data_IF_391749149134
#
_entry.id   IF_391749149134
#
_cell.length_a   1.000
_cell.length_b   1.000
_cell.length_c   1.000
_cell.angle_alpha   90.00
_cell.angle_beta   90.00
_cell.angle_gamma   90.00
#
_symmetry.space_group_name_H-M   'P 1'
#
loop_
_entity.id
_entity.type
_entity.pdbx_description
1 polymer ?
#
# COMPACT_ATOMS: atom_id res chain seq x y z
N UNK A 1 0.13 -8.02 4.42
CA UNK A 1 0.88 -7.13 2.93
C UNK A 1 0.06 -6.46 2.24
N UNK A 2 -0.17 -5.25 1.64
CA UNK A 2 -1.05 -4.47 0.72
C UNK A 2 0.01 -3.65 0.00
N UNK A 3 -0.22 -4.25 -1.02
CA UNK A 3 0.54 -3.55 -2.52
C UNK A 3 -0.55 -3.65 -3.98
N UNK A 4 -0.06 -3.13 -4.81
CA UNK A 4 -0.46 -3.00 -6.12
C UNK A 4 -0.14 -3.86 -7.36
N UNK A 5 1.23 -4.42 -6.52
CA UNK A 5 1.78 -5.20 -7.61
C UNK A 5 2.26 -6.84 -7.27
N UNK A 6 0.86 -6.60 -8.30
CA UNK A 6 0.06 -8.70 -8.43
C UNK A 6 1.74 -9.73 -8.18
N UNK A 7 2.72 -9.34 -8.90
CA UNK A 7 3.83 -10.20 -9.63
C UNK A 7 4.42 -10.56 -8.51
N UNK A 8 5.36 -9.21 -7.75
CA UNK A 8 5.52 -10.14 -6.54
C UNK A 8 4.85 -10.15 -5.36
N UNK A 9 3.49 -9.40 -5.45
CA UNK A 9 2.99 -10.13 -4.35
C UNK A 9 2.78 -11.97 -4.53
N UNK A 10 2.58 -12.31 -5.75
CA UNK A 10 2.03 -14.11 -5.99
C UNK A 10 3.72 -14.23 -5.80
N UNK A 11 4.74 -13.79 -6.31
CA UNK A 11 5.98 -14.48 -6.01
C UNK A 11 6.04 -14.79 -4.27
N UNK A 12 5.30 -13.45 -3.40
CA UNK A 12 6.23 -13.65 -1.86
C UNK A 12 4.70 -14.84 -1.26
N UNK A 13 3.76 -14.71 -2.27
CA UNK A 13 2.85 -15.89 -1.69
C UNK A 13 3.13 -17.20 -1.53
N UNK A 14 4.03 -17.47 -3.16
CA UNK A 14 4.51 -18.70 -3.19
C UNK A 14 5.51 -19.09 -2.12
N UNK A 15 6.39 -17.96 -1.66
CA UNK A 15 7.69 -18.14 -1.11
C UNK A 15 7.30 -18.38 0.45
N UNK A 16 6.39 -18.09 0.81
CA UNK A 16 5.75 -18.02 2.66
C UNK A 16 4.25 -18.77 2.49
N UNK A 17 3.65 -19.59 1.33
CA UNK A 17 2.65 -20.49 1.07
C UNK A 17 2.65 -21.07 2.44
N UNK A 18 3.28 -22.11 3.56
CA UNK A 18 2.56 -22.38 4.87
C UNK A 18 2.88 -21.63 6.00
N UNK A 19 3.13 -20.47 5.90
CA UNK A 19 2.64 -19.10 7.08
C UNK A 19 1.46 -18.74 7.01
N UNK A 20 0.61 -19.42 7.66
CA UNK A 20 -1.21 -18.70 7.49
C UNK A 20 -1.15 -17.26 8.62
N UNK A 21 -0.11 -16.89 9.30
CA UNK A 21 0.02 -15.46 9.67
C UNK A 21 0.25 -14.11 8.45
N UNK A 22 0.46 -14.62 7.14
CA UNK A 22 0.75 -13.56 6.47
C UNK A 22 -0.55 -13.85 5.56
N UNK A 23 -1.15 -12.29 5.30
CA UNK A 23 -2.25 -12.11 4.13
C UNK A 23 -1.63 -11.20 3.59
N UNK A 24 -1.95 -11.74 1.85
CA UNK A 24 -1.69 -10.68 0.77
C UNK A 24 -2.93 -9.78 0.20
N UNK A 25 -3.42 -8.76 0.32
CA UNK A 25 -4.02 -8.38 0.17
C UNK A 25 -3.82 -7.16 -1.44
N UNK A 26 -4.29 -7.59 -2.63
CA UNK A 26 -3.86 -6.45 -3.63
C UNK A 26 -5.06 -5.22 -3.39
N UNK A 27 -4.35 -4.25 -3.73
CA UNK A 27 -4.78 -2.85 -3.71
C UNK A 27 -3.71 -1.52 -4.20
N UNK A 28 -3.98 -0.45 -4.01
CA UNK A 28 -3.46 0.91 -3.98
C UNK A 28 -3.66 2.13 -2.60
N UNK A 29 -2.72 2.56 -2.26
CA UNK A 29 -2.87 3.25 -1.19
C UNK A 29 -3.60 4.54 -1.55
N UNK A 30 -4.01 5.15 -2.83
CA UNK A 30 -4.99 5.79 -3.82
C UNK A 30 -6.26 5.54 -3.74
N UNK A 31 -6.60 4.33 -3.24
CA UNK A 31 -7.93 3.76 -3.24
C UNK A 31 -8.43 3.74 -1.40
N UNK A 32 -8.70 4.99 -1.21
CA UNK A 32 -9.32 5.57 0.35
C UNK A 32 -10.70 4.62 0.71
N UNK A 33 -11.16 4.13 0.18
CA UNK A 33 -12.06 3.13 0.73
C UNK A 33 -11.64 1.41 0.73
N UNK A 34 -10.45 0.84 0.03
CA UNK A 34 -9.67 -0.39 0.05
C UNK A 34 -8.67 0.03 1.28
N UNK A 35 -7.86 1.57 1.55
CA UNK A 35 -7.11 1.40 2.48
C UNK A 35 -8.02 1.44 3.84
N UNK A 36 -8.77 1.61 4.42
CA UNK A 36 -10.09 2.02 5.22
C UNK A 36 -10.42 0.11 5.37
N UNK A 37 -10.93 -0.23 4.50
CA UNK A 37 -11.12 -1.99 4.54
C UNK A 37 -9.91 -3.08 4.95
N UNK A 38 -8.98 -2.77 4.96
CA UNK A 38 -7.68 -3.75 5.22
C UNK A 38 -7.19 -3.35 6.99
N UNK A 39 -7.29 -2.00 7.24
CA UNK A 39 -7.27 -1.45 8.05
C UNK A 39 -8.10 -1.47 9.49
N UNK A 40 -8.78 -2.19 9.22
CA UNK A 40 -10.04 -2.22 10.23
C UNK A 40 -8.96 -3.44 10.96
N UNK A 41 -9.39 -3.09 12.63
CA UNK A 41 -8.95 -4.48 13.94
C UNK A 41 -7.95 -4.48 13.48
N UNK A 42 -6.64 -3.67 12.72
CA UNK A 42 -5.29 -3.52 13.00
C UNK A 42 -4.29 -2.76 13.81
N UNK A 43 -3.56 -3.15 14.55
CA UNK A 43 -3.48 -2.50 15.72
C UNK A 43 -1.99 -1.56 15.54
N UNK A 44 -1.23 -2.16 14.66
CA UNK A 44 -0.13 -1.31 13.95
C UNK A 44 0.15 -1.65 12.75
N UNK A 45 0.51 0.08 11.95
CA UNK A 45 0.79 0.33 10.13
C UNK A 45 1.66 0.79 10.12
N UNK A 46 2.36 -0.29 8.99
CA UNK A 46 3.78 0.70 8.41
C UNK A 46 3.25 1.01 7.29
N UNK A 47 3.71 2.38 6.69
CA UNK A 47 3.32 2.87 5.60
C UNK A 47 4.85 3.10 4.60
N UNK A 48 4.66 2.13 3.72
CA UNK A 48 5.92 2.06 3.14
C UNK A 48 6.01 1.86 1.69
N UNK A 49 4.52 2.76 0.96
CA UNK A 49 4.21 2.48 -0.45
C UNK A 49 4.59 4.45 -0.86
N UNK A 50 5.26 4.40 -1.60
CA UNK A 50 5.65 6.08 -2.34
C UNK A 50 6.66 5.68 -3.71
N UNK A 51 6.45 6.59 -4.52
CA UNK A 51 7.61 7.03 -5.78
C UNK A 51 8.77 7.56 -5.26
N UNK A 52 9.84 6.48 -4.96
CA UNK A 52 10.57 7.02 -4.52
C UNK A 52 12.16 7.34 -5.78
N UNK A 53 11.69 6.98 -7.03
CA UNK A 53 13.16 7.77 -7.62
C UNK A 53 12.86 9.17 -8.26
N UNK A 54 13.94 10.36 -7.62
CA UNK A 54 13.45 11.69 -7.91
C UNK A 54 13.51 12.01 -9.44
N UNK A 55 14.07 11.29 -10.61
CA UNK A 55 13.63 11.61 -11.81
C UNK A 55 12.13 11.34 -11.97
N UNK A 56 11.39 10.27 -11.84
CA UNK A 56 10.02 9.78 -11.80
C UNK A 56 9.20 10.99 -11.51
N UNK A 57 9.76 11.30 -9.87
CA UNK A 57 8.41 12.45 -9.42
C UNK A 57 8.68 13.35 -9.99
N UNK A 58 9.89 14.01 -10.75
CA UNK A 58 9.82 14.95 -11.45
C UNK A 58 9.54 15.35 -12.76
N UNK A 59 9.50 13.74 -13.89
CA UNK A 59 8.52 13.58 -14.88
C UNK A 59 7.35 13.03 -14.91
N UNK A 60 6.64 13.09 -13.26
CA UNK A 60 5.63 12.55 -13.43
C UNK A 60 4.52 13.24 -12.07
N UNK A 61 4.77 14.00 -11.45
CA UNK A 61 4.65 15.17 -10.12
C UNK A 61 3.31 14.55 -9.93
N UNK A 62 2.46 14.53 -10.76
CA UNK A 62 1.11 14.24 -9.97
C UNK A 62 0.89 12.82 -9.66
N UNK A 63 1.65 11.97 -10.68
CA UNK A 63 1.78 10.56 -9.83
C UNK A 63 2.19 10.16 -8.53
N UNK A 64 3.04 11.17 -8.46
CA UNK A 64 3.84 11.42 -7.09
C UNK A 64 2.81 12.23 -5.98
N UNK A 65 2.25 12.69 -6.28
CA UNK A 65 1.21 13.46 -5.48
C UNK A 65 0.07 12.30 -5.15
N UNK A 66 -0.37 11.76 -5.98
CA UNK A 66 -0.97 10.71 -5.63
C UNK A 66 -0.59 9.47 -4.92
N UNK A 67 0.29 9.18 -5.00
CA UNK A 67 0.90 8.61 -4.52
C UNK A 67 1.34 8.54 -2.75
N UNK A 68 2.40 9.48 -3.04
CA UNK A 68 3.02 10.03 -1.83
C UNK A 68 2.28 10.92 -1.18
N UNK A 69 1.39 11.75 -1.43
CA UNK A 69 0.88 13.01 -0.46
C UNK A 69 -0.76 12.28 -0.30
N UNK A 70 -1.58 12.05 -1.45
CA UNK A 70 -3.14 11.31 -1.11
C UNK A 70 -2.92 9.98 -0.65
N UNK A 71 -2.06 9.67 -0.95
CA UNK A 71 -2.15 7.97 -0.82
C UNK A 71 -1.53 8.01 1.00
N UNK A 72 -0.58 8.90 1.39
CA UNK A 72 -0.23 8.81 2.97
C UNK A 72 -1.03 8.99 3.72
N UNK A 73 -1.92 10.80 2.62
CA UNK A 73 -3.22 10.61 3.92
C UNK A 73 -4.51 9.90 3.88
N UNK A 74 -5.06 9.02 2.78
CA UNK A 74 -5.50 7.89 2.85
C UNK A 74 -5.28 6.71 4.14
N UNK A 75 -3.85 6.55 4.13
CA UNK A 75 -3.45 5.82 5.44
C UNK A 75 -3.63 6.60 6.29
N UNK A 76 -3.27 7.77 6.96
CA UNK A 76 -3.47 8.21 8.31
C UNK A 76 -5.05 8.64 8.54
N UNK A 77 -5.83 8.72 7.54
CA UNK A 77 -7.44 8.87 8.06
C UNK A 77 -7.76 7.64 8.88
N UNK A 78 -7.43 6.47 7.80
CA UNK A 78 -7.88 5.01 7.74
C UNK A 78 -7.03 4.87 9.04
N UNK A 79 -5.95 4.86 9.71
CA UNK A 79 -5.84 4.84 10.49
C UNK A 79 -6.41 5.42 12.21
N UNK A 80 -7.15 6.78 12.23
CA UNK A 80 -7.90 7.12 13.00
C UNK A 80 -9.46 7.02 12.72
N UNK A 81 -9.49 6.27 12.43
CA UNK A 81 -10.80 5.65 12.07
C UNK A 81 -11.21 4.04 12.50
#
# INVERSE_FOLDING_TARGET
>A
VFSKDDSKQYVMSQKYAEDKRLLFVLGDVRDHRRVNQVMKGVDIVFHAAALKQVPTCEDHPFEAIQTNLIGGQNVVEAALS
#
